data_IF_908487136558
#
_entry.id   IF_908487136558
#
_cell.length_a   1.000
_cell.length_b   1.000
_cell.length_c   1.000
_cell.angle_alpha   90.00
_cell.angle_beta   90.00
_cell.angle_gamma   90.00
#
_symmetry.space_group_name_H-M   'P 1'
#
loop_
_entity.id
_entity.type
_entity.pdbx_description
1 polymer ?
#
# COMPACT_ATOMS: atom_id res chain seq x y z
N UNK A 1 9.69 -9.98 -15.30
CA UNK A 1 8.75 -8.96 -16.24
C UNK A 1 7.15 -8.88 -16.21
N UNK A 2 6.66 -9.77 -15.61
CA UNK A 2 5.01 -9.98 -15.84
C UNK A 2 4.27 -9.00 -15.02
N UNK A 3 5.18 -8.90 -13.84
CA UNK A 3 4.73 -8.24 -12.34
C UNK A 3 4.05 -6.59 -12.30
N UNK A 4 5.23 -6.05 -13.21
CA UNK A 4 5.02 -4.54 -13.43
C UNK A 4 3.98 -4.14 -14.27
N UNK A 5 3.22 -4.95 -15.19
CA UNK A 5 2.37 -4.28 -16.08
C UNK A 5 1.14 -4.39 -15.47
N UNK A 6 0.84 -5.30 -14.80
CA UNK A 6 -0.72 -5.30 -13.43
C UNK A 6 -1.01 -3.90 -12.85
N UNK A 7 0.07 -2.99 -12.68
CA UNK A 7 -0.03 -1.56 -11.90
C UNK A 7 -0.89 -0.29 -13.38
N UNK A 8 -0.21 -0.65 -14.50
CA UNK A 8 -0.13 0.12 -15.51
C UNK A 8 -1.62 -0.29 -16.61
N UNK A 9 -2.38 -1.07 -16.44
CA UNK A 9 -3.92 -1.55 -16.92
C UNK A 9 -4.62 -1.70 -15.81
N UNK A 10 -5.54 -0.54 -16.17
CA UNK A 10 -7.11 -0.97 -15.64
C UNK A 10 -6.88 -2.25 -15.91
N UNK A 11 -7.11 -3.21 -15.37
CA UNK A 11 -7.72 -4.67 -15.70
C UNK A 11 -8.91 -4.38 -16.34
N UNK A 12 -9.33 -4.54 -17.41
CA UNK A 12 -10.35 -5.58 -17.95
C UNK A 12 -10.36 -6.45 -16.88
N UNK A 13 -11.67 -7.12 -16.91
CA UNK A 13 -12.80 -7.71 -15.92
C UNK A 13 -11.43 -8.75 -15.31
N UNK A 14 -11.36 -8.93 -13.96
CA UNK A 14 -10.72 -9.97 -13.93
C UNK A 14 -11.41 -11.57 -14.22
N UNK A 15 -10.58 -12.12 -14.71
CA UNK A 15 -11.41 -13.98 -15.78
C UNK A 15 -11.72 -14.75 -13.97
N UNK A 16 -12.22 -14.09 -13.17
CA UNK A 16 -12.86 -15.05 -12.01
C UNK A 16 -14.21 -15.10 -11.96
N UNK A 17 -15.10 -15.78 -12.05
CA UNK A 17 -16.44 -16.35 -11.86
C UNK A 17 -17.19 -17.18 -10.53
N UNK A 18 -16.53 -17.89 -9.51
CA UNK A 18 -16.77 -18.12 -8.42
C UNK A 18 -17.98 -17.55 -7.86
N UNK A 19 -17.58 -16.28 -7.73
CA UNK A 19 -18.69 -15.42 -7.19
C UNK A 19 -19.78 -14.55 -8.78
N UNK A 20 -20.51 -14.99 -8.60
CA UNK A 20 -21.89 -14.48 -9.85
C UNK A 20 -22.77 -13.49 -9.14
N UNK A 21 -23.99 -13.40 -9.84
CA UNK A 21 -25.40 -12.98 -9.45
C UNK A 21 -26.02 -13.93 -8.86
N UNK A 22 -25.67 -15.11 -9.59
CA UNK A 22 -26.37 -16.45 -8.83
C UNK A 22 -26.09 -17.09 -7.42
N UNK A 23 -25.15 -16.21 -6.69
CA UNK A 23 -24.51 -17.23 -5.68
C UNK A 23 -24.38 -15.61 -4.89
N UNK A 24 -24.10 -14.99 -4.98
CA UNK A 24 -23.33 -13.36 -4.18
C UNK A 24 -24.15 -13.42 -2.92
N UNK A 25 -25.64 -13.78 -3.31
CA UNK A 25 -26.39 -13.92 -1.52
C UNK A 25 -25.88 -14.64 -0.42
N UNK A 26 -24.70 -15.42 -1.18
CA UNK A 26 -23.93 -16.70 -0.14
C UNK A 26 -22.98 -16.45 0.64
N UNK A 27 -22.21 -14.94 0.24
CA UNK A 27 -21.07 -14.66 0.54
C UNK A 27 -21.02 -14.52 2.27
N UNK A 28 -19.95 -14.80 2.84
CA UNK A 28 -20.08 -14.74 4.03
C UNK A 28 -18.43 -14.28 4.70
N UNK A 29 -18.82 -13.71 6.09
CA UNK A 29 -17.25 -13.25 6.04
C UNK A 29 -16.38 -14.30 6.60
N UNK A 30 -15.29 -14.21 5.57
CA UNK A 30 -14.22 -15.16 6.17
C UNK A 30 -13.44 -14.86 7.09
N UNK A 31 -13.01 -13.35 7.30
CA UNK A 31 -12.20 -12.85 8.33
C UNK A 31 -12.38 -11.43 8.71
N UNK A 32 -12.11 -10.91 9.78
CA UNK A 32 -11.88 -10.18 9.87
C UNK A 32 -9.98 -9.58 10.41
N UNK A 33 -9.46 -8.18 9.61
CA UNK A 33 -8.33 -7.77 10.15
C UNK A 33 -8.30 -6.82 10.59
N UNK A 34 -8.16 -6.09 11.43
CA UNK A 34 -8.11 -4.96 12.89
C UNK A 34 -6.67 -4.31 12.61
N UNK A 35 -6.70 -3.08 12.31
CA UNK A 35 -5.94 -2.61 12.25
C UNK A 35 -5.16 -1.90 13.76
N UNK A 36 -5.86 -1.56 14.56
CA UNK A 36 -5.35 -0.91 15.23
C UNK A 36 -5.58 0.61 15.24
N UNK A 37 -5.88 1.14 13.68
CA UNK A 37 -5.62 2.69 14.14
C UNK A 37 -7.50 3.36 14.02
N UNK A 38 -7.25 4.35 14.03
CA UNK A 38 -8.59 5.24 14.44
C UNK A 38 -8.71 6.14 13.24
N UNK A 39 -7.70 6.09 11.97
CA UNK A 39 -7.69 7.25 10.67
C UNK A 39 -8.90 6.52 9.59
N UNK A 40 -8.54 7.67 8.43
CA UNK A 40 -8.86 7.24 7.13
C UNK A 40 -8.21 6.18 6.65
N UNK A 41 -8.84 5.14 6.08
CA UNK A 41 -8.58 4.49 5.20
C UNK A 41 -8.98 4.50 3.49
N UNK A 42 -7.66 5.04 2.73
CA UNK A 42 -8.07 5.11 1.16
C UNK A 42 -7.26 4.51 0.56
N UNK A 43 -6.86 3.12 1.06
CA UNK A 43 -5.85 2.33 0.78
C UNK A 43 -6.95 1.09 0.02
N UNK A 44 -6.54 1.01 -1.27
CA UNK A 44 -6.76 -0.61 -1.47
C UNK A 44 -5.55 -1.99 -1.91
N UNK A 45 -6.54 -2.78 -0.80
CA UNK A 45 -5.46 -3.63 -0.34
C UNK A 45 -4.52 -4.14 -1.72
N UNK A 46 -3.43 -4.82 -1.41
CA UNK A 46 -2.66 -5.69 -2.53
C UNK A 46 -2.36 -6.81 -2.10
N UNK A 47 -2.86 -7.36 -3.27
CA UNK A 47 -2.65 -9.44 -3.21
C UNK A 47 -0.85 -9.40 -4.05
N UNK A 48 -0.12 -10.09 -3.23
CA UNK A 48 1.46 -10.69 -4.08
C UNK A 48 1.35 -12.31 -3.36
N UNK A 49 1.43 -12.98 -4.53
CA UNK A 49 2.19 -14.37 -4.17
C UNK A 49 1.09 -14.92 -2.85
N UNK A 50 -0.39 -14.52 -2.79
CA UNK A 50 -0.88 -14.92 -0.86
C UNK A 50 -1.07 -13.82 -0.48
N UNK A 51 0.20 -13.15 -0.08
CA UNK A 51 -0.40 -12.38 0.77
C UNK A 51 -0.82 -10.65 0.24
N UNK A 52 -1.82 -10.20 1.67
CA UNK A 52 -2.49 -9.26 1.50
C UNK A 52 -1.33 -8.16 2.29
N UNK A 53 -1.23 -7.02 1.50
CA UNK A 53 -0.27 -6.11 1.64
C UNK A 53 -1.53 -4.28 2.21
N UNK A 54 -1.73 -4.42 3.47
CA UNK A 54 -2.27 -2.71 3.84
C UNK A 54 -1.63 -2.00 4.77
N UNK A 55 -2.06 -1.06 4.11
CA UNK A 55 -0.58 0.10 4.49
C UNK A 55 -2.28 1.52 5.15
N UNK A 56 -1.82 1.53 6.90
CA UNK A 56 -2.03 3.02 7.23
C UNK A 56 -1.41 4.32 6.95
N UNK A 57 -1.26 5.47 7.82
CA UNK A 57 -0.85 6.30 7.75
C UNK A 57 0.73 6.01 8.33
N UNK A 58 0.86 5.57 8.81
CA UNK A 58 2.42 4.87 9.85
C UNK A 58 2.47 3.26 10.19
N UNK A 59 1.38 2.48 9.65
CA UNK A 59 1.65 0.94 9.61
C UNK A 59 1.76 0.58 7.95
N UNK A 60 2.75 -0.02 7.68
CA UNK A 60 2.43 -1.66 6.37
C UNK A 60 2.62 -2.77 6.80
N UNK A 61 1.39 -3.91 6.53
CA UNK A 61 1.37 -4.81 7.29
C UNK A 61 1.38 -5.88 5.84
N UNK A 62 1.70 -6.96 6.03
CA UNK A 62 2.03 -8.40 5.67
C UNK A 62 0.44 -8.73 6.39
N UNK A 63 -0.46 -9.36 5.49
CA UNK A 63 -1.34 -10.38 6.05
C UNK A 63 -1.77 -11.61 5.32
N UNK A 64 -1.76 -13.11 5.65
CA UNK A 64 -1.91 -13.87 4.97
C UNK A 64 -3.20 -14.00 4.46
N UNK A 65 -3.49 -13.94 3.31
CA UNK A 65 -4.61 -13.29 2.26
C UNK A 65 -5.95 -14.30 2.40
N UNK A 66 -5.64 -15.96 3.00
CA UNK A 66 -6.76 -16.99 3.38
C UNK A 66 -7.28 -16.63 4.65
N UNK A 67 -6.47 -16.70 5.71
CA UNK A 67 -6.51 -16.57 6.59
C UNK A 67 -6.63 -15.22 7.91
N UNK A 68 -6.34 -14.25 7.47
CA UNK A 68 -6.12 -12.76 7.98
C UNK A 68 -5.10 -12.72 8.75
N UNK A 69 -4.09 -14.01 8.74
CA UNK A 69 -2.79 -13.90 9.81
C UNK A 69 -1.80 -12.71 9.59
N UNK A 70 -2.01 -12.13 10.81
CA UNK A 70 -0.44 -11.33 9.94
C UNK A 70 0.94 -11.56 10.04
N UNK A 71 1.63 -11.93 9.03
CA UNK A 71 3.21 -12.13 8.83
C UNK A 71 3.88 -11.34 9.74
N UNK A 72 3.50 -9.39 9.23
CA UNK A 72 4.80 -8.64 9.82
C UNK A 72 4.16 -7.28 9.83
N UNK A 73 4.46 -6.77 10.56
CA UNK A 73 4.21 -5.26 10.98
C UNK A 73 5.48 -4.63 10.85
N UNK A 74 5.25 -3.83 9.64
CA UNK A 74 6.44 -2.58 9.40
C UNK A 74 5.60 -1.00 9.85
N UNK A 75 6.21 -0.43 11.04
CA UNK A 75 5.67 0.91 11.82
C UNK A 75 6.80 2.33 11.07
N UNK A 76 6.22 2.87 10.30
CA UNK A 76 6.87 4.38 10.24
C UNK A 76 7.42 5.27 11.11
N UNK A 77 8.17 5.84 11.13
CA UNK A 77 8.22 6.99 12.43
C UNK A 77 8.73 8.38 11.61
N UNK A 78 7.49 8.77 11.12
CA UNK A 78 7.89 10.28 10.82
C UNK A 78 9.42 11.06 11.17
N UNK A 79 10.03 11.29 10.34
CA UNK A 79 11.40 12.47 10.65
C UNK A 79 11.39 13.97 11.06
N UNK A 80 10.01 14.05 10.53
CA UNK A 80 9.27 15.49 10.48
C UNK A 80 8.27 15.62 10.84
N UNK A 81 7.75 16.71 11.15
CA UNK A 81 5.93 17.16 10.87
C UNK A 81 5.27 16.49 9.69
N UNK A 82 4.29 15.78 9.71
CA UNK A 82 3.46 15.51 8.88
C UNK A 82 2.02 16.75 8.79
N UNK A 83 2.09 16.55 7.70
CA UNK A 83 1.19 17.65 6.77
C UNK A 83 -0.32 16.92 6.96
N UNK A 84 -0.35 15.43 6.43
CA UNK A 84 -1.55 15.29 6.09
C UNK A 84 -1.34 13.27 6.45
N UNK A 85 -1.47 13.02 7.66
CA UNK A 85 -0.88 11.47 8.05
C UNK A 85 -2.35 10.97 7.23
N UNK A 86 -1.77 10.54 5.98
CA UNK A 86 -3.22 9.92 4.74
C UNK A 86 -2.07 8.66 3.86
N UNK A 87 -2.49 7.63 3.83
CA UNK A 87 -1.83 6.48 2.82
C UNK A 87 -2.54 6.14 2.10
N UNK A 88 -2.57 5.98 0.49
CA UNK A 88 -3.97 5.77 -0.31
C UNK A 88 -2.94 4.11 -1.21
N UNK A 89 -1.69 3.68 -0.44
CA UNK A 89 -1.54 1.92 -0.69
C UNK A 89 -0.20 2.56 -1.46
N UNK A 90 0.54 1.35 -2.34
CA UNK A 90 1.96 0.58 -2.07
C UNK A 90 1.84 0.49 -3.98
N UNK A 91 3.34 0.29 -4.30
CA UNK A 91 3.09 0.04 -5.90
C UNK A 91 4.02 -1.55 -4.85
N UNK A 92 4.12 -2.67 -5.69
CA UNK A 92 4.99 -3.61 -5.90
C UNK A 92 5.29 -4.34 -6.85
N UNK A 93 6.53 -4.08 -6.63
CA UNK A 93 7.43 -4.37 -7.81
C UNK A 93 8.77 -5.52 -7.57
N UNK A 94 9.03 -6.68 -8.07
CA UNK A 94 10.27 -7.85 -7.53
C UNK A 94 10.23 -7.82 -5.92
N UNK A 95 9.07 -7.82 -5.53
CA UNK A 95 9.54 -8.41 -3.95
C UNK A 95 9.38 -7.03 -3.07
N UNK A 96 9.31 -5.36 -3.63
CA UNK A 96 9.51 -4.65 -2.86
C UNK A 96 8.12 -4.09 -3.16
N UNK A 97 7.74 -3.35 -1.51
CA UNK A 97 6.89 -2.36 -1.38
C UNK A 97 7.31 -0.97 -1.60
N UNK A 98 6.88 -0.30 -2.08
CA UNK A 98 6.71 1.56 -2.31
C UNK A 98 5.84 1.74 -1.71
N UNK A 99 5.89 2.78 -0.84
CA UNK A 99 4.56 3.73 -0.04
C UNK A 99 5.40 5.45 0.07
N UNK A 100 4.46 6.31 0.15
CA UNK A 100 4.74 7.99 0.25
C UNK A 100 4.23 8.00 1.97
N UNK A 101 4.77 8.95 2.72
CA UNK A 101 4.44 9.36 3.73
C UNK A 101 3.73 10.78 3.98
N UNK A 102 3.04 10.94 5.33
CA UNK A 102 2.84 12.39 5.44
C UNK A 102 3.65 13.46 5.39
N UNK A 103 5.32 13.20 5.96
CA UNK A 103 6.29 14.16 5.83
C UNK A 103 6.82 13.77 4.54
N UNK A 104 7.07 13.72 3.45
CA UNK A 104 7.28 13.31 2.42
C UNK A 104 8.27 12.84 2.20
N UNK A 105 8.31 11.59 2.83
CA UNK A 105 9.36 10.64 2.57
C UNK A 105 8.58 9.46 1.50
N UNK A 106 9.55 9.08 0.32
CA UNK A 106 9.43 7.88 0.03
C UNK A 106 9.99 6.49 0.49
N UNK A 107 9.47 5.27 0.44
CA UNK A 107 10.08 4.02 1.37
C UNK A 107 10.04 3.18 0.83
N UNK A 108 10.94 2.21 0.81
CA UNK A 108 10.90 0.55 0.15
C UNK A 108 11.12 0.11 1.25
N UNK A 109 10.36 -1.14 1.20
CA UNK A 109 10.17 -2.39 1.99
C UNK A 109 10.14 -3.57 1.50
N UNK A 110 11.11 -4.73 2.16
CA UNK A 110 10.75 -5.97 1.88
C UNK A 110 9.58 -6.42 1.79
N UNK A 111 9.23 -7.06 0.69
CA UNK A 111 7.14 -7.37 0.96
C UNK A 111 7.62 -9.02 1.83
N UNK A 112 8.72 -9.78 1.77
CA UNK A 112 8.68 -10.86 2.50
C UNK A 112 8.89 -10.60 4.39
N UNK A 113 9.76 -9.53 4.44
CA UNK A 113 10.08 -9.28 5.85
C UNK A 113 9.68 -8.35 6.59
N UNK A 114 9.24 -7.74 5.68
CA UNK A 114 8.78 -6.01 6.22
C UNK A 114 9.88 -5.34 6.34
N UNK A 115 11.04 -5.37 6.02
CA UNK A 115 12.36 -5.09 6.52
C UNK A 115 12.01 -3.74 5.29
N UNK A 116 12.03 -2.33 6.14
CA UNK A 116 12.51 -1.06 5.62
C UNK A 116 13.78 -1.30 4.43
N UNK A 117 13.89 -1.15 3.62
CA UNK A 117 15.30 -1.14 2.20
C UNK A 117 16.01 0.09 2.09
N UNK A 118 15.13 1.05 2.17
CA UNK A 118 15.66 2.31 1.92
C UNK A 118 14.47 3.19 2.25
N UNK A 119 14.86 4.53 2.79
CA UNK A 119 14.05 6.02 3.07
C UNK A 119 14.60 6.81 2.33
N UNK A 120 14.02 7.74 1.98
CA UNK A 120 13.98 8.73 1.11
C UNK A 120 13.33 10.23 1.43
N UNK A 121 13.76 10.80 2.09
CA UNK A 121 12.76 12.51 2.03
C UNK A 121 13.14 13.09 0.52
N UNK A 122 11.67 12.99 -0.47
CA UNK A 122 11.41 13.49 -2.04
C UNK A 122 10.92 15.17 -1.81
N UNK A 123 10.58 15.96 -0.47
CA UNK A 123 10.42 17.08 -0.59
C UNK A 123 9.97 17.51 0.78
N UNK A 124 9.68 18.73 1.41
CA UNK A 124 10.10 19.11 2.52
C UNK A 124 8.28 19.68 2.97
N UNK A 125 7.85 18.91 3.83
CA UNK A 125 7.19 19.05 4.86
C UNK A 125 6.89 19.96 5.37
N UNK A 126 7.76 20.85 5.64
CA UNK A 126 8.00 22.19 6.55
C UNK A 126 6.95 23.30 6.06
N UNK A 127 6.88 23.22 4.38
CA UNK A 127 6.21 23.93 3.62
C UNK A 127 5.37 23.45 2.75
N UNK A 128 4.36 22.55 3.23
CA UNK A 128 3.00 22.20 3.19
C UNK A 128 3.02 20.40 2.56
N UNK A 129 4.03 20.09 1.88
CA UNK A 129 4.34 18.89 0.60
C UNK A 129 4.24 17.36 1.50
N UNK A 130 3.83 16.87 1.29
CA UNK A 130 3.38 15.17 1.74
C UNK A 130 3.09 14.40 0.60
N UNK A 131 3.70 13.19 0.47
CA UNK A 131 3.35 12.03 -0.50
C UNK A 131 2.44 10.80 -0.03
N UNK A 132 0.80 11.33 -0.30
CA UNK A 132 -0.16 10.46 0.06
C UNK A 132 -0.86 9.30 -1.05
N UNK A 133 -0.22 9.46 -1.92
CA UNK A 133 -0.70 8.81 -3.04
C UNK A 133 0.04 7.17 -3.33
N UNK A 134 -0.59 5.93 -4.05
CA UNK A 134 0.30 5.01 -4.19
C UNK A 134 0.93 5.18 -5.29
N UNK A 135 2.34 5.06 -5.11
CA UNK A 135 3.82 5.44 -6.10
C UNK A 135 2.89 4.15 -7.38
N UNK A 136 3.83 4.32 -8.49
CA UNK A 136 3.77 3.49 -9.68
C UNK A 136 5.16 2.81 -10.12
N UNK A 137 5.80 1.96 -10.21
CA UNK A 137 6.53 1.34 -10.98
C UNK A 137 6.60 0.72 -12.34
N UNK A 138 7.83 1.42 -13.22
CA UNK A 138 7.80 1.30 -14.62
C UNK A 138 9.04 1.60 -14.69
N UNK A 139 9.33 0.30 -15.55
CA UNK A 139 11.34 0.59 -16.27
C UNK A 139 11.98 0.70 -14.98
N UNK A 140 12.02 0.14 -14.05
CA UNK A 140 12.88 0.18 -12.67
C UNK A 140 12.79 1.90 -11.74
N UNK A 141 12.07 2.13 -12.25
CA UNK A 141 11.66 3.59 -11.87
C UNK A 141 10.72 3.95 -10.63
N UNK A 142 10.48 4.55 -9.58
CA UNK A 142 9.39 4.44 -8.92
C UNK A 142 9.11 5.90 -8.90
N UNK A 143 7.36 6.07 -9.14
CA UNK A 143 7.02 7.61 -9.77
C UNK A 143 5.97 7.53 -8.44
N UNK A 144 6.21 8.69 -8.32
CA UNK A 144 5.35 9.57 -6.91
C UNK A 144 5.03 10.78 -7.78
N UNK A 145 3.94 11.67 -6.77
CA UNK A 145 3.04 13.09 -6.78
C UNK A 145 3.17 13.78 -5.52
N UNK A 146 3.06 14.83 -5.68
CA UNK A 146 3.41 15.38 -4.25
C UNK A 146 1.74 16.07 -3.58
N UNK A 147 1.88 16.89 -2.96
CA UNK A 147 0.30 17.38 -2.36
C UNK A 147 0.74 18.52 -1.15
N UNK A 148 -0.51 19.69 -1.19
CA UNK A 148 -0.43 20.32 -0.13
C UNK A 148 0.61 21.62 -0.09
N UNK A 149 0.44 22.34 -1.38
CA UNK A 149 0.86 23.30 -1.89
C UNK A 149 0.04 24.87 -1.59
N UNK A 150 -0.65 24.60 -0.70
CA UNK A 150 -2.34 25.65 -0.74
C UNK A 150 -1.87 26.55 0.56
#
# INVERSE_FOLDING_TARGET
>A
MADVQQGLQRPAALPLDQINSSNVANLKRVCTFDTGDDGSFQITPQIYKGVAFIATARRSYAVDAVTCKTLWVNVYKPTSAEVNPVNRGFAIADGVLYRGTGDAHLIAIDAGTGKTLWDKKVDDSSVGYFLSAAPIVWNNKVYIGDAGAD
#
